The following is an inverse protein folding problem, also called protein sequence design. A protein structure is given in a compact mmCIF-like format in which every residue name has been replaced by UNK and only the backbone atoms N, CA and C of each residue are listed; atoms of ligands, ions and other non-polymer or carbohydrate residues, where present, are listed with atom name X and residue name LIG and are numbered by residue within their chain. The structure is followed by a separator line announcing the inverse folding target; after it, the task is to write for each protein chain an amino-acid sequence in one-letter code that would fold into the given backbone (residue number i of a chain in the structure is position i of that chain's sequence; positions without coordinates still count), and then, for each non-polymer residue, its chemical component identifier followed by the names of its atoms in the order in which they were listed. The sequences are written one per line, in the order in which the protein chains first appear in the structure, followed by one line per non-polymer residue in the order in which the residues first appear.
data_IF_284190948471
#
_entry.id   IF_284190948471
#
_cell.length_a   1.000
_cell.length_b   1.000
_cell.length_c   1.000
_cell.angle_alpha   90.00
_cell.angle_beta   90.00
_cell.angle_gamma   90.00
#
_symmetry.space_group_name_H-M   'P 1'
#
loop_
_entity.id
_entity.type
_entity.pdbx_description
1 polymer ?
#
# COMPACT_ATOMS: atom_id res chain seq x y z
N UNK A 1 -18.39 -24.72 -16.62
CA UNK A 1 -18.76 -23.61 -15.87
C UNK A 1 -18.78 -22.31 -16.66
N UNK A 2 -17.66 -21.55 -17.47
CA UNK A 2 -18.19 -20.76 -19.09
C UNK A 2 -18.94 -21.05 -20.13
N UNK A 3 -18.82 -22.57 -20.23
CA UNK A 3 -19.67 -23.49 -21.62
C UNK A 3 -21.33 -23.38 -20.71
N UNK A 4 -21.28 -23.40 -19.67
CA UNK A 4 -22.74 -23.43 -18.85
C UNK A 4 -23.56 -22.42 -18.81
N UNK A 5 -23.45 -21.28 -18.67
CA UNK A 5 -23.70 -19.92 -18.78
C UNK A 5 -23.71 -19.65 -19.98
N UNK A 6 -22.93 -19.41 -21.07
CA UNK A 6 -23.07 -19.40 -22.39
C UNK A 6 -24.25 -20.28 -23.18
N UNK A 7 -24.18 -21.33 -22.71
CA UNK A 7 -26.32 -22.39 -23.29
C UNK A 7 -26.77 -21.89 -21.83
N UNK A 8 -27.05 -21.22 -20.67
CA UNK A 8 -28.19 -20.72 -20.33
C UNK A 8 -28.25 -19.65 -20.80
N UNK A 9 -27.66 -18.53 -21.35
CA UNK A 9 -28.33 -17.31 -22.21
C UNK A 9 -28.48 -17.97 -23.11
N UNK A 10 -28.13 -18.63 -24.14
CA UNK A 10 -28.66 -18.97 -25.49
C UNK A 10 -29.88 -19.51 -25.71
N UNK A 11 -30.12 -20.49 -24.51
CA UNK A 11 -31.59 -20.76 -23.92
C UNK A 11 -32.78 -19.27 -23.75
N UNK A 12 -32.30 -18.80 -23.26
CA UNK A 12 -32.87 -17.87 -22.68
C UNK A 12 -33.23 -16.74 -24.07
N UNK A 13 -32.43 -16.88 -25.23
CA UNK A 13 -32.13 -15.87 -26.04
C UNK A 13 -33.46 -16.90 -27.36
N UNK A 14 -33.71 -17.68 -27.11
CA UNK A 14 -34.23 -18.66 -28.10
C UNK A 14 -36.04 -18.02 -27.56
N UNK A 15 -36.12 -17.74 -26.37
CA UNK A 15 -37.70 -17.52 -25.76
C UNK A 15 -38.33 -16.15 -26.70
N UNK A 16 -37.76 -15.71 -27.86
CA UNK A 16 -38.35 -14.78 -28.70
C UNK A 16 -39.42 -15.32 -29.47
N UNK A 17 -39.67 -16.94 -29.62
CA UNK A 17 -40.46 -17.62 -30.28
C UNK A 17 -41.88 -17.46 -29.62
N UNK A 18 -41.77 -17.35 -28.63
CA UNK A 18 -43.36 -17.22 -27.90
C UNK A 18 -43.63 -16.19 -26.49
N UNK A 19 -42.61 -15.13 -26.44
CA UNK A 19 -42.33 -13.69 -25.63
C UNK A 19 -42.07 -12.52 -26.75
N UNK A 20 -42.63 -12.07 -26.97
CA UNK A 20 -42.43 -11.37 -28.53
C UNK A 20 -42.84 -9.32 -28.00
N UNK A 21 -43.08 -9.31 -26.32
CA UNK A 21 -43.17 -7.92 -26.03
C UNK A 21 -41.83 -7.64 -25.80
N UNK A 22 -41.74 -6.00 -25.53
CA UNK A 22 -40.38 -4.88 -24.88
C UNK A 22 -40.14 -5.71 -23.22
N UNK A 23 -41.02 -6.26 -22.52
CA UNK A 23 -40.71 -7.13 -21.33
C UNK A 23 -39.88 -8.15 -21.67
N UNK A 24 -40.12 -8.85 -22.73
CA UNK A 24 -39.12 -9.84 -23.21
C UNK A 24 -37.90 -9.66 -24.10
N UNK A 25 -38.04 -8.65 -24.76
CA UNK A 25 -36.65 -8.09 -24.98
C UNK A 25 -35.64 -7.54 -23.90
N UNK A 26 -36.26 -6.80 -23.03
CA UNK A 26 -35.48 -6.34 -21.14
C UNK A 26 -35.16 -7.17 -20.97
N UNK A 27 -35.84 -9.03 -20.70
CA UNK A 27 -35.33 -9.96 -19.69
C UNK A 27 -34.49 -10.56 -20.84
N UNK A 28 -34.43 -10.63 -22.11
CA UNK A 28 -33.31 -11.61 -23.06
C UNK A 28 -32.18 -11.07 -22.71
N UNK A 29 -32.04 -9.38 -22.73
CA UNK A 29 -30.50 -8.33 -22.85
C UNK A 29 -30.30 -8.10 -21.20
N UNK A 30 -31.24 -8.89 -19.93
CA UNK A 30 -30.86 -8.67 -18.85
C UNK A 30 -30.25 -10.18 -18.71
N UNK A 31 -30.33 -11.32 -19.28
CA UNK A 31 -29.69 -12.90 -19.55
C UNK A 31 -28.70 -12.90 -20.08
N UNK A 32 -28.72 -11.82 -21.33
CA UNK A 32 -27.42 -11.97 -21.63
C UNK A 32 -25.88 -10.77 -20.70
N UNK A 33 -26.36 -9.80 -20.67
CA UNK A 33 -25.35 -9.39 -19.33
C UNK A 33 -25.51 -10.60 -18.08
N UNK A 34 -26.00 -11.38 -17.85
CA UNK A 34 -25.51 -12.14 -16.41
C UNK A 34 -24.92 -12.40 -17.02
N UNK A 35 -25.64 -13.54 -18.17
CA UNK A 35 -24.24 -14.45 -18.61
C UNK A 35 -22.89 -14.33 -19.26
N UNK A 36 -22.91 -12.89 -19.79
CA UNK A 36 -21.46 -12.19 -19.72
C UNK A 36 -20.60 -11.77 -18.77
N UNK A 37 -21.46 -11.26 -17.43
CA UNK A 37 -20.86 -11.05 -16.25
C UNK A 37 -20.69 -12.32 -15.21
N UNK A 38 -21.34 -13.61 -15.63
CA UNK A 38 -20.77 -15.03 -15.10
C UNK A 38 -19.70 -15.48 -15.68
N UNK A 39 -19.34 -15.44 -17.15
CA UNK A 39 -18.25 -15.70 -18.14
C UNK A 39 -17.03 -14.88 -17.64
N UNK A 40 -17.01 -14.00 -17.00
CA UNK A 40 -16.29 -12.77 -17.10
C UNK A 40 -15.71 -13.11 -15.49
N UNK A 41 -16.42 -13.27 -14.39
CA UNK A 41 -16.33 -13.68 -13.24
C UNK A 41 -15.75 -14.94 -13.36
N UNK A 42 -16.05 -16.35 -13.44
CA UNK A 42 -15.23 -17.31 -13.92
C UNK A 42 -14.29 -17.25 -14.48
N UNK A 43 -13.57 -16.29 -15.58
CA UNK A 43 -12.01 -16.28 -16.03
C UNK A 43 -11.58 -15.51 -15.41
N UNK A 44 -11.80 -14.67 -14.53
CA UNK A 44 -11.33 -13.78 -13.60
C UNK A 44 -10.68 -14.58 -12.41
N UNK A 45 -11.75 -15.78 -11.95
CA UNK A 45 -11.38 -16.59 -10.71
C UNK A 45 -10.15 -17.55 -11.12
N UNK A 46 -10.49 -18.20 -12.56
CA UNK A 46 -9.45 -18.82 -13.22
C UNK A 46 -8.08 -18.41 -13.01
N UNK A 47 -8.36 -17.19 -13.36
CA UNK A 47 -6.77 -16.01 -13.53
C UNK A 47 -6.65 -15.78 -12.23
N UNK A 48 -6.88 -15.74 -10.68
CA UNK A 48 -6.70 -15.45 -9.64
C UNK A 48 -5.56 -16.69 -9.23
N UNK A 49 -6.76 -17.75 -9.36
CA UNK A 49 -5.69 -19.19 -8.98
C UNK A 49 -4.55 -18.94 -9.95
N UNK A 50 -3.98 -18.84 -10.86
CA UNK A 50 -2.86 -18.95 -12.07
C UNK A 50 -1.93 -17.93 -10.80
N UNK A 51 -2.41 -16.60 -10.69
CA UNK A 51 -1.61 -15.89 -9.79
C UNK A 51 -1.45 -16.86 -8.64
N UNK A 52 -1.96 -17.30 -7.97
CA UNK A 52 -1.79 -17.60 -6.70
C UNK A 52 -0.30 -18.66 -6.64
N UNK A 53 -0.68 -19.53 -7.66
CA UNK A 53 -0.35 -20.61 -7.54
C UNK A 53 1.10 -20.15 -7.86
N UNK A 54 1.61 -19.40 -8.66
CA UNK A 54 3.25 -18.25 -9.23
C UNK A 54 3.48 -17.79 -8.40
N UNK A 55 2.56 -17.00 -7.52
CA UNK A 55 3.07 -16.47 -6.23
C UNK A 55 3.90 -17.45 -5.14
N UNK A 56 3.46 -18.47 -4.98
CA UNK A 56 3.43 -19.75 -4.02
C UNK A 56 4.90 -20.14 -4.12
N UNK A 57 4.48 -20.25 -5.58
CA UNK A 57 6.27 -20.97 -6.36
C UNK A 57 7.88 -20.21 -5.88
N UNK A 58 7.02 -18.97 -6.09
CA UNK A 58 8.26 -17.68 -5.71
C UNK A 58 8.61 -17.59 -4.38
N UNK A 59 7.88 -17.90 -3.57
CA UNK A 59 7.53 -17.75 -2.37
C UNK A 59 8.87 -19.00 -1.15
N UNK A 60 8.32 -20.33 -2.08
CA UNK A 60 9.19 -21.01 -1.56
C UNK A 60 10.23 -21.55 -2.00
N UNK A 61 10.48 -20.72 -2.74
CA UNK A 61 12.09 -20.43 -3.15
C UNK A 61 13.30 -20.08 -2.08
N UNK A 62 13.11 -18.59 -1.79
CA UNK A 62 12.71 -17.47 -0.81
C UNK A 62 12.72 -18.22 0.62
N UNK A 63 11.66 -18.89 1.06
CA UNK A 63 11.47 -20.21 2.38
C UNK A 63 12.30 -20.79 2.72
N UNK A 64 13.68 -21.45 1.22
CA UNK A 64 14.41 -22.25 1.51
C UNK A 64 15.58 -21.78 1.78
N UNK A 65 15.62 -20.30 1.19
CA UNK A 65 17.04 -19.54 0.97
C UNK A 65 16.92 -19.33 2.73
N UNK A 66 16.50 -18.48 2.80
CA UNK A 66 16.06 -17.83 3.95
C UNK A 66 16.65 -18.63 5.49
N UNK A 67 16.10 -19.61 5.74
CA UNK A 67 16.82 -20.58 7.07
C UNK A 67 17.76 -21.01 6.55
N UNK A 68 18.24 -21.14 5.57
CA UNK A 68 19.84 -21.88 4.95
C UNK A 68 20.69 -20.96 5.94
N UNK A 69 20.30 -19.55 4.82
CA UNK A 69 21.20 -18.31 5.50
C UNK A 69 21.44 -17.68 6.91
N UNK A 70 20.24 -18.01 7.70
CA UNK A 70 19.70 -18.21 9.55
C UNK A 70 20.96 -19.40 9.99
N UNK A 71 20.76 -20.57 9.92
CA UNK A 71 21.62 -21.24 9.54
C UNK A 71 23.26 -21.14 9.88
N UNK A 72 23.24 -20.75 8.58
CA UNK A 72 24.97 -20.41 8.28
C UNK A 72 25.18 -19.36 9.46
N UNK A 73 24.42 -18.44 9.37
CA UNK A 73 24.82 -17.12 10.52
C UNK A 73 25.25 -18.17 11.88
N UNK A 74 24.11 -18.80 11.78
CA UNK A 74 23.80 -19.24 13.66
C UNK A 74 25.13 -20.77 14.21
N UNK A 75 25.18 -21.30 12.93
CA UNK A 75 26.47 -22.11 13.10
C UNK A 75 28.42 -21.89 12.63
N UNK A 76 28.03 -20.43 12.48
CA UNK A 76 29.24 -19.93 12.16
C UNK A 76 30.10 -20.16 13.32
N UNK A 77 31.38 -20.14 13.55
CA UNK A 77 32.57 -20.07 14.43
C UNK A 77 32.45 -19.00 15.14
N UNK A 78 31.79 -18.12 14.50
CA UNK A 78 32.20 -16.43 14.93
C UNK A 78 31.43 -15.80 15.95
N UNK A 79 30.53 -17.08 16.76
CA UNK A 79 29.03 -16.68 17.94
C UNK A 79 28.18 -15.48 16.99
N UNK A 80 27.61 -15.60 15.76
CA UNK A 80 26.71 -14.87 15.34
C UNK A 80 25.49 -15.03 15.78
N UNK A 81 24.77 -13.76 16.01
CA UNK A 81 23.30 -13.63 15.77
C UNK A 81 22.94 -13.27 14.78
N UNK A 82 21.21 -13.32 14.84
CA UNK A 82 20.34 -12.55 13.70
C UNK A 82 19.25 -11.97 14.09
N UNK A 83 19.26 -10.25 14.25
CA UNK A 83 18.32 -9.47 14.23
C UNK A 83 16.49 -9.69 13.47
N UNK A 84 15.93 -9.11 13.84
CA UNK A 84 14.48 -9.52 13.07
C UNK A 84 14.41 -8.94 11.89
N UNK A 85 15.30 -8.26 11.99
CA UNK A 85 14.99 -6.69 10.25
C UNK A 85 16.59 -7.77 9.52
N UNK A 86 17.20 -8.59 10.00
CA UNK A 86 18.08 -9.48 9.14
C UNK A 86 19.33 -8.99 9.29
N UNK A 87 19.46 -8.19 9.92
CA UNK A 87 21.31 -7.82 10.38
C UNK A 87 21.74 -8.75 11.48
N UNK A 88 22.91 -9.50 10.39
CA UNK A 88 23.70 -10.86 11.74
C UNK A 88 24.78 -9.66 11.96
N UNK A 89 24.61 -10.02 13.98
CA UNK A 89 25.73 -9.37 14.48
C UNK A 89 26.88 -10.48 15.30
N UNK A 90 27.35 -9.84 16.35
CA UNK A 90 28.25 -11.29 17.12
C UNK A 90 28.08 -11.08 18.36
N UNK A 91 27.69 -11.65 19.39
CA UNK A 91 27.67 -11.72 19.89
C UNK A 91 28.96 -11.00 21.34
N UNK A 92 29.69 -11.78 20.73
CA UNK A 92 31.17 -11.04 21.12
C UNK A 92 32.14 -9.56 20.83
N UNK A 93 32.39 -8.82 20.96
CA UNK A 93 32.59 -8.05 20.71
C UNK A 93 34.22 -8.01 19.99
N UNK A 94 34.48 -7.31 18.73
CA UNK A 94 36.22 -7.21 18.60
C UNK A 94 37.00 -7.37 19.69
N UNK A 95 36.77 -6.92 20.78
CA UNK A 95 38.09 -6.76 21.80
C UNK A 95 37.81 -8.06 22.42
N UNK A 96 36.74 -8.20 22.79
CA UNK A 96 36.50 -9.87 23.44
C UNK A 96 37.76 -11.24 22.32
N UNK A 97 37.24 -11.46 20.82
CA UNK A 97 37.97 -11.54 19.93
C UNK A 97 39.20 -11.42 19.89
N UNK A 98 40.04 -10.69 19.96
CA UNK A 98 41.39 -10.11 20.23
C UNK A 98 41.86 -11.13 21.52
N UNK A 99 40.90 -11.32 22.33
CA UNK A 99 41.53 -12.29 23.33
C UNK A 99 41.56 -13.86 23.15
N UNK A 100 40.67 -14.33 22.37
CA UNK A 100 40.38 -15.34 21.74
C UNK A 100 41.87 -15.97 21.16
N UNK A 101 41.54 -14.69 19.98
CA UNK A 101 42.53 -15.37 18.18
C UNK A 101 44.10 -14.86 18.73
N UNK A 102 44.60 -14.11 19.23
CA UNK A 102 45.87 -13.29 19.22
C UNK A 102 46.68 -13.27 18.38
N UNK A 103 47.47 -14.01 17.70
CA UNK A 103 48.08 -14.09 16.82
C UNK A 103 47.36 -13.73 15.40
N UNK A 104 46.59 -14.26 15.45
CA UNK A 104 45.56 -14.69 13.82
C UNK A 104 44.34 -13.58 14.08
N UNK A 105 44.53 -12.50 14.82
CA UNK A 105 43.43 -11.58 14.84
C UNK A 105 43.26 -11.13 14.20
N UNK A 106 44.03 -10.62 13.16
CA UNK A 106 44.19 -9.84 12.02
C UNK A 106 43.05 -10.69 10.70
N UNK A 107 43.69 -11.55 10.66
CA UNK A 107 43.44 -12.66 9.34
C UNK A 107 41.73 -13.02 9.70
N UNK A 108 41.86 -13.33 11.42
CA UNK A 108 40.19 -14.11 11.37
C UNK A 108 39.11 -13.08 11.87
N UNK A 109 39.56 -11.59 12.33
CA UNK A 109 38.32 -10.26 12.50
C UNK A 109 37.84 -10.44 10.79
N UNK A 110 39.12 -10.27 9.62
CA UNK A 110 38.53 -9.81 8.20
C UNK A 110 37.57 -10.70 7.60
N UNK A 111 38.09 -12.11 8.38
CA UNK A 111 37.03 -13.41 7.56
C UNK A 111 36.12 -13.01 8.39
N UNK A 112 36.25 -13.08 9.68
CA UNK A 112 34.60 -12.67 10.62
C UNK A 112 33.72 -11.55 9.72
N UNK A 113 34.36 -10.00 9.79
CA UNK A 113 33.46 -8.99 9.02
C UNK A 113 32.78 -9.34 7.52
N UNK A 114 33.82 -9.85 7.15
CA UNK A 114 33.22 -9.93 5.81
C UNK A 114 32.36 -11.13 5.81
N UNK A 115 32.43 -12.42 6.21
CA UNK A 115 30.86 -13.62 6.62
C UNK A 115 29.73 -12.84 7.34
N UNK A 116 29.77 -11.57 8.28
CA UNK A 116 28.96 -10.67 8.57
C UNK A 116 28.17 -9.81 7.92
N UNK A 117 28.72 -9.20 7.31
CA UNK A 117 28.29 -8.43 6.42
C UNK A 117 27.84 -9.17 5.17
N UNK A 118 28.22 -10.49 4.00
CA UNK A 118 27.84 -11.51 3.36
C UNK A 118 26.34 -11.58 3.90
N UNK A 119 26.54 -12.13 4.69
CA UNK A 119 25.16 -12.69 5.38
C UNK A 119 24.02 -11.96 5.58
N UNK A 120 24.51 -10.71 6.17
CA UNK A 120 23.83 -9.47 6.38
C UNK A 120 23.14 -9.34 5.36
N UNK A 121 23.41 -9.26 3.89
CA UNK A 121 23.44 -8.61 2.35
C UNK A 121 22.24 -10.12 2.19
N UNK A 122 22.77 -11.08 2.58
CA UNK A 122 22.23 -12.54 1.65
C UNK A 122 20.58 -12.42 2.10
N UNK A 123 20.38 -12.31 3.85
CA UNK A 123 19.06 -12.27 4.60
C UNK A 123 18.56 -11.38 4.30
N UNK A 124 18.77 -9.84 4.51
CA UNK A 124 18.28 -8.65 4.38
C UNK A 124 17.87 -9.21 2.49
N UNK A 125 18.98 -9.14 1.48
CA UNK A 125 17.99 -9.43 0.37
C UNK A 125 17.20 -10.60 0.06
N UNK A 126 17.08 -11.63 0.99
CA UNK A 126 16.25 -12.74 0.86
C UNK A 126 13.98 -11.77 1.44
N UNK A 127 14.54 -11.19 2.77
CA UNK A 127 13.30 -10.72 3.76
C UNK A 127 13.02 -9.65 2.55
N UNK A 128 13.64 -9.00 1.91
CA UNK A 128 13.48 -7.75 0.74
C UNK A 128 12.63 -8.92 -0.59
N UNK A 129 12.91 -9.66 -1.10
CA UNK A 129 12.14 -10.41 -1.99
C UNK A 129 10.84 -11.22 -1.34
N UNK A 130 10.90 -11.82 -0.24
CA UNK A 130 9.60 -11.96 0.32
C UNK A 130 8.49 -11.05 -0.05
N UNK A 131 9.30 -9.73 0.88
CA UNK A 131 7.97 -8.65 0.80
C UNK A 131 7.94 -8.14 -0.21
N UNK A 132 8.83 -8.01 -1.32
CA UNK A 132 8.25 -7.26 -2.70
C UNK A 132 7.55 -8.44 -3.43
N UNK A 133 7.46 -10.19 -3.30
CA UNK A 133 6.63 -11.08 -3.76
C UNK A 133 5.58 -11.80 -3.46
N UNK A 134 5.43 -11.06 -2.13
CA UNK A 134 4.13 -10.52 -1.36
C UNK A 134 3.61 -9.34 -2.02
N UNK A 135 3.86 -8.07 -1.69
CA UNK A 135 3.32 -7.00 -2.56
C UNK A 135 2.81 -6.98 -4.13
N UNK A 136 4.22 -7.47 -4.80
CA UNK A 136 3.30 -7.92 -6.25
C UNK A 136 2.38 -8.53 -6.50
N UNK A 137 1.83 -9.69 -5.02
CA UNK A 137 0.80 -10.59 -5.71
C UNK A 137 -0.22 -9.85 -5.37
N UNK A 138 -0.42 -8.86 -4.66
CA UNK A 138 -1.75 -7.30 -4.27
C UNK A 138 -1.86 -7.20 -5.27
N UNK A 139 -0.75 -6.26 -6.06
CA UNK A 139 -1.29 -5.42 -7.38
C UNK A 139 -1.55 -6.43 -8.55
N UNK A 140 -0.93 -7.38 -8.85
CA UNK A 140 -1.73 -8.89 -9.60
C UNK A 140 -2.74 -8.94 -9.00
N UNK A 141 -2.89 -8.89 -8.23
CA UNK A 141 -4.43 -9.37 -7.79
C UNK A 141 -5.81 -8.47 -8.06
N UNK A 142 -5.32 -7.26 -7.60
CA UNK A 142 -5.51 -6.13 -8.42
C UNK A 142 -6.14 -6.03 -9.66
N UNK A 143 -5.25 -6.44 -10.26
CA UNK A 143 -5.12 -6.14 -11.94
C UNK A 143 -6.51 -7.09 -12.58
N UNK A 144 -6.12 -8.73 -11.75
CA UNK A 144 -6.87 -9.59 -12.45
C UNK A 144 -8.55 -9.34 -11.85
N UNK A 145 -8.96 -9.28 -10.56
CA UNK A 145 -10.12 -8.88 -9.91
C UNK A 145 -10.67 -7.39 -10.70
N UNK A 146 -10.09 -6.33 -11.31
CA UNK A 146 -10.38 -5.60 -12.19
C UNK A 146 -10.86 -5.52 -13.58
N UNK A 147 -10.77 -7.04 -13.55
CA UNK A 147 -11.34 -7.75 -15.08
C UNK A 147 -12.73 -7.78 -14.37
N UNK A 148 -13.23 -7.91 -13.36
CA UNK A 148 -14.73 -8.24 -12.99
C UNK A 148 -15.67 -7.19 -14.30
N UNK A 149 -17.02 -7.05 -14.00
CA UNK A 149 -17.71 -6.33 -15.22
C UNK A 149 -18.14 -5.12 -13.52
N UNK A 150 -18.39 -3.99 -13.97
CA UNK A 150 -18.56 -2.81 -13.26
C UNK A 150 -19.93 -2.85 -12.30
N UNK A 151 -20.68 -3.60 -12.35
CA UNK A 151 -22.21 -4.28 -12.31
C UNK A 151 -21.38 -5.37 -10.88
N UNK A 152 -20.77 -6.07 -11.12
CA UNK A 152 -20.24 -7.09 -10.35
C UNK A 152 -19.03 -6.03 -8.95
N UNK A 153 -18.66 -5.36 -9.46
CA UNK A 153 -18.01 -4.88 -8.81
C UNK A 153 -18.47 -3.83 -7.93
N UNK A 154 -19.66 -3.17 -8.10
CA UNK A 154 -19.97 -2.53 -7.44
C UNK A 154 -21.46 -3.17 -6.76
N UNK A 155 -21.88 -4.63 -6.60
CA UNK A 155 -22.85 -5.47 -6.44
C UNK A 155 -22.16 -5.65 -5.36
N UNK A 156 -20.79 -6.06 -5.18
CA UNK A 156 -20.03 -6.75 -3.97
C UNK A 156 -19.50 -5.99 -3.14
N UNK A 157 -18.67 -4.81 -3.28
CA UNK A 157 -18.12 -3.92 -2.44
C UNK A 157 -19.17 -2.87 -1.93
N UNK A 158 -20.47 -3.26 -2.21
CA UNK A 158 -21.65 -2.52 -1.46
C UNK A 158 -21.59 -0.74 -1.55
N UNK A 159 -22.35 -0.12 -1.54
CA UNK A 159 -22.67 1.19 -1.36
C UNK A 159 -22.88 2.02 -0.35
N UNK A 160 -22.42 2.93 0.23
CA UNK A 160 -23.00 3.35 1.59
C UNK A 160 -24.38 3.91 1.27
N UNK A 161 -25.62 3.91 2.19
CA UNK A 161 -26.73 4.73 2.46
C UNK A 161 -26.51 6.21 1.91
N UNK A 162 -25.69 6.77 3.07
CA UNK A 162 -25.19 8.22 2.67
C UNK A 162 -25.00 8.54 1.32
N UNK A 163 -26.23 9.10 0.53
CA UNK A 163 -25.83 9.51 -0.97
C UNK A 163 -24.22 10.62 -1.35
N UNK A 164 -24.21 11.08 0.09
CA UNK A 164 -22.66 11.81 -0.38
C UNK A 164 -21.55 11.21 -0.15
N UNK A 165 -21.22 10.11 0.77
CA UNK A 165 -20.59 8.75 1.02
C UNK A 165 -20.41 7.99 -0.55
N UNK A 166 -21.72 7.15 -0.86
CA UNK A 166 -21.56 6.85 -2.13
C UNK A 166 -20.99 7.37 -3.21
N UNK A 167 -21.17 8.79 -3.53
CA UNK A 167 -20.75 9.81 -4.70
C UNK A 167 -18.86 9.86 -4.00
N UNK A 168 -18.43 10.18 -3.05
CA UNK A 168 -17.19 9.81 -3.12
C UNK A 168 -16.45 8.91 -3.12
N UNK A 169 -17.36 7.56 -2.35
CA UNK A 169 -16.44 5.96 -2.74
C UNK A 169 -16.42 5.58 -4.49
N UNK A 170 -17.18 6.21 -5.26
CA UNK A 170 -17.37 6.51 -6.99
C UNK A 170 -15.76 7.02 -7.47
N UNK A 171 -16.24 8.70 -6.39
CA UNK A 171 -15.39 9.16 -7.52
C UNK A 171 -13.68 8.86 -7.09
N UNK A 172 -13.32 8.72 -5.09
CA UNK A 172 -12.18 8.88 -5.07
C UNK A 172 -11.20 7.44 -5.46
N UNK A 173 -11.46 6.79 -6.46
CA UNK A 173 -10.95 5.63 -6.98
C UNK A 173 -9.87 5.59 -8.36
N UNK A 174 -8.61 5.47 -8.24
CA UNK A 174 -7.69 5.31 -8.80
C UNK A 174 -7.44 4.14 -10.02
N UNK A 175 -6.79 4.56 -11.28
CA UNK A 175 -6.24 3.49 -11.98
C UNK A 175 -5.01 2.74 -11.09
N UNK A 176 -4.91 1.39 -11.51
CA UNK A 176 -3.87 0.75 -11.05
C UNK A 176 -2.46 1.40 -12.15
N UNK A 177 -1.48 1.52 -11.01
CA UNK A 177 -0.01 1.83 -11.49
C UNK A 177 -0.01 1.19 -12.75
N UNK A 178 0.85 1.89 -13.46
CA UNK A 178 1.42 1.02 -14.72
C UNK A 178 2.83 0.49 -14.63
N UNK A 179 3.04 0.30 -13.46
CA UNK A 179 4.13 -1.00 -12.64
C UNK A 179 4.01 -1.39 -11.67
N UNK A 180 4.55 -2.51 -11.52
CA UNK A 180 4.89 -3.36 -9.63
C UNK A 180 5.15 -2.56 -9.48
N UNK A 181 5.06 -1.68 -8.00
CA UNK A 181 5.57 -0.75 -6.95
C UNK A 181 6.68 -1.95 -6.25
N UNK A 182 7.45 -1.06 -5.67
CA UNK A 182 9.01 -1.65 -4.82
C UNK A 182 9.44 -1.28 -4.03
N UNK A 183 10.20 -1.52 -3.31
CA UNK A 183 10.72 -1.09 -2.00
C UNK A 183 11.97 0.07 -2.57
N UNK A 184 11.95 0.82 -1.98
CA UNK A 184 12.56 1.98 -2.30
C UNK A 184 12.95 3.00 -1.32
N UNK A 185 14.40 3.74 -1.20
CA UNK A 185 15.89 3.24 -2.05
C UNK A 185 16.35 1.92 -1.84
N UNK A 186 16.98 1.03 -2.55
CA UNK A 186 16.92 -0.32 -2.65
C UNK A 186 18.75 -0.27 -3.31
N UNK A 187 19.28 -1.77 -2.49
CA UNK A 187 20.38 -2.18 -3.00
C UNK A 187 21.68 -0.68 -2.59
N UNK A 188 22.61 -0.74 -3.83
CA UNK A 188 23.66 0.32 -3.42
C UNK A 188 23.25 1.77 -3.61
N UNK A 189 21.76 1.87 -3.77
CA UNK A 189 21.37 3.40 -3.29
C UNK A 189 21.22 3.44 -1.69
N UNK A 190 20.32 2.95 -1.40
CA UNK A 190 19.81 2.40 0.03
C UNK A 190 21.25 2.75 1.03
N UNK A 191 22.40 2.07 0.51
CA UNK A 191 23.97 1.63 1.14
C UNK A 191 24.53 3.11 1.36
N UNK A 192 24.04 3.90 -0.15
CA UNK A 192 24.98 5.13 0.03
C UNK A 192 23.93 6.27 0.25
N UNK A 193 22.76 6.09 1.11
CA UNK A 193 22.04 7.20 1.61
C UNK A 193 22.09 6.87 2.87
N UNK A 194 22.10 5.46 3.52
CA UNK A 194 22.52 4.88 4.88
C UNK A 194 24.18 5.31 5.42
N UNK A 195 24.96 5.45 4.49
CA UNK A 195 25.80 6.01 5.00
C UNK A 195 26.17 7.94 5.34
N UNK A 196 25.23 7.94 4.50
CA UNK A 196 24.73 9.57 5.14
C UNK A 196 23.62 10.03 6.40
N UNK A 197 22.50 9.08 6.41
CA UNK A 197 21.34 8.78 7.71
C UNK A 197 21.60 7.24 7.48
N UNK A 198 21.76 6.78 8.79
CA UNK A 198 21.38 5.91 8.93
C UNK A 198 19.93 4.86 9.38
N UNK A 199 19.24 5.70 9.49
CA UNK A 199 18.19 5.49 9.76
C UNK A 199 16.88 5.60 8.60
N UNK A 200 17.19 5.74 7.70
CA UNK A 200 16.67 5.90 6.60
C UNK A 200 16.41 4.33 5.99
N UNK A 201 15.23 3.80 6.00
CA UNK A 201 14.29 2.40 5.63
C UNK A 201 13.57 2.69 4.43
N UNK A 202 13.72 1.59 3.47
CA UNK A 202 13.58 1.28 2.10
C UNK A 202 11.43 1.23 2.62
N UNK A 203 10.54 2.39 1.30
CA UNK A 203 9.21 2.03 1.52
C UNK A 203 9.42 1.50 0.26
N UNK A 204 7.90 0.88 0.48
CA UNK A 204 7.09 0.52 -0.54
C UNK A 204 6.50 1.55 -1.16
N UNK A 205 6.83 1.82 -2.51
CA UNK A 205 6.48 3.13 -3.57
C UNK A 205 5.90 2.31 -4.96
N UNK A 206 5.13 3.23 -5.40
CA UNK A 206 4.79 2.61 -7.07
C UNK A 206 6.14 3.29 -7.68
N UNK A 207 6.03 2.39 -9.13
CA UNK A 207 6.98 3.49 -9.70
C UNK A 207 6.79 5.06 -10.08
N UNK A 208 5.35 5.46 -10.50
CA UNK A 208 4.68 6.69 -10.26
C UNK A 208 5.70 7.29 -9.18
N UNK A 209 5.78 6.86 -7.90
CA UNK A 209 6.60 7.64 -6.63
C UNK A 209 7.98 8.21 -7.10
N UNK A 210 8.30 7.02 -7.45
CA UNK A 210 10.02 6.70 -7.52
C UNK A 210 10.29 7.23 -8.51
N UNK A 211 9.77 7.89 -9.78
CA UNK A 211 10.05 8.53 -10.92
C UNK A 211 9.52 10.12 -10.36
N UNK A 212 8.58 10.35 -9.72
CA UNK A 212 8.61 11.68 -9.26
C UNK A 212 9.64 12.38 -7.88
N UNK A 213 10.12 11.19 -6.99
CA UNK A 213 11.37 11.57 -6.20
C UNK A 213 12.70 11.57 -6.79
N UNK A 214 12.68 10.77 -7.82
CA UNK A 214 14.32 10.94 -8.67
C UNK A 214 14.52 12.17 -9.41
N UNK A 215 12.81 12.41 -9.79
CA UNK A 215 13.26 13.84 -10.49
C UNK A 215 13.60 14.94 -9.78
N UNK A 216 12.46 15.02 -8.26
CA UNK A 216 12.75 15.98 -7.41
C UNK A 216 14.74 15.99 -7.20
N UNK A 217 14.84 14.84 -6.65
CA UNK A 217 16.51 14.53 -6.39
C UNK A 217 16.97 15.16 -7.86
N UNK A 218 16.78 15.18 -8.82
CA UNK A 218 17.62 15.65 -9.82
C UNK A 218 18.16 16.74 -10.14
N UNK A 219 16.88 17.59 -9.26
CA UNK A 219 17.06 19.04 -9.24
C UNK A 219 18.47 19.87 -8.68
N UNK A 220 18.53 20.95 -8.84
CA UNK A 220 19.68 21.94 -8.15
C UNK A 220 19.95 21.88 -6.70
N UNK A 221 18.49 21.70 -5.86
CA UNK A 221 18.39 21.73 -4.29
C UNK A 221 17.56 20.28 -4.27
N UNK A 222 17.16 18.97 -5.13
CA UNK A 222 16.62 18.35 -4.80
C UNK A 222 17.02 17.08 -3.83
N UNK A 223 18.23 17.34 -3.07
CA UNK A 223 18.46 16.72 -1.48
C UNK A 223 18.04 17.06 -0.64
N UNK A 224 17.55 18.73 -0.43
CA UNK A 224 16.86 19.36 0.40
C UNK A 224 15.45 19.27 0.48
N UNK A 225 15.14 19.26 -0.78
CA UNK A 225 13.42 18.75 -1.09
C UNK A 225 12.78 17.05 -0.95
N UNK A 226 14.19 16.07 -0.84
CA UNK A 226 14.31 14.89 -1.11
C UNK A 226 14.36 15.10 1.01
N UNK A 227 14.68 15.49 1.75
CA UNK A 227 14.89 15.65 2.98
C UNK A 227 13.72 15.93 3.74
N UNK A 228 13.77 16.96 3.17
CA UNK A 228 12.14 17.50 3.71
C UNK A 228 11.07 16.45 3.41
N UNK A 229 10.78 16.17 2.59
CA UNK A 229 9.77 15.16 2.15
C UNK A 229 9.74 13.74 3.28
N UNK A 230 10.98 13.33 2.98
CA UNK A 230 10.97 11.74 4.47
C UNK A 230 10.74 12.54 5.87
N UNK A 231 10.92 14.14 6.17
CA UNK A 231 10.86 14.46 7.00
C UNK A 231 9.49 14.99 7.26
N UNK A 232 8.85 15.62 6.41
CA UNK A 232 7.13 15.64 6.55
C UNK A 232 6.38 14.57 6.62
N UNK A 233 6.87 13.37 6.14
CA UNK A 233 6.17 12.27 6.10
C UNK A 233 6.47 11.76 7.58
N UNK A 234 7.60 11.69 7.98
CA UNK A 234 7.75 11.26 9.50
C UNK A 234 7.08 12.68 10.65
N UNK A 235 7.40 13.85 10.41
CA UNK A 235 6.02 14.33 10.80
C UNK A 235 4.73 14.13 11.15
N UNK A 236 4.55 13.93 10.27
CA UNK A 236 2.54 13.59 9.76
C UNK A 236 2.37 12.33 10.79
N UNK A 237 3.07 11.42 10.53
CA UNK A 237 3.13 9.93 11.69
C UNK A 237 3.37 10.26 13.12
N UNK A 238 4.23 10.81 13.38
CA UNK A 238 4.60 11.08 14.76
C UNK A 238 3.49 11.95 15.67
N UNK A 239 2.71 13.21 14.64
CA UNK A 239 1.81 13.88 15.27
C UNK A 239 0.23 12.92 15.34
N UNK A 240 -0.15 12.40 14.32
CA UNK A 240 -1.07 10.96 14.50
C UNK A 240 -0.65 10.55 15.40
N UNK A 241 0.44 9.95 15.57
CA UNK A 241 0.42 8.88 16.73
C UNK A 241 0.65 9.19 18.05
N UNK A 242 1.09 10.75 18.32
CA UNK A 242 0.58 11.24 19.68
C UNK A 242 -0.36 11.79 20.01
N UNK A 243 -1.43 12.43 18.69
CA UNK A 243 -2.11 13.24 19.05
C UNK A 243 -3.93 11.86 19.06
N UNK A 244 -3.79 11.12 18.44
CA UNK A 244 -4.73 10.21 17.86
C UNK A 244 -4.19 8.58 18.57
N UNK A 245 -3.67 7.92 19.69
CA UNK A 245 -2.94 7.18 19.83
C UNK A 245 -3.95 5.83 20.24
N UNK A 246 -3.47 4.93 19.52
CA UNK A 246 -3.77 3.62 19.36
C UNK A 246 -4.34 2.09 17.99
N UNK A 247 -4.05 1.38 17.85
CA UNK A 247 -3.95 0.80 16.61
C UNK A 247 -5.21 0.96 15.56
N UNK A 248 -6.21 1.10 16.34
CA UNK A 248 -8.15 1.05 15.54
C UNK A 248 -7.96 2.93 15.14
N UNK A 249 -7.00 3.73 15.63
CA UNK A 249 -7.04 4.98 15.40
C UNK A 249 -5.87 5.23 14.36
N UNK A 250 -4.79 4.84 14.36
CA UNK A 250 -3.42 4.90 13.14
C UNK A 250 -3.80 4.12 12.04
N UNK A 251 -4.84 3.03 11.73
CA UNK A 251 -4.91 2.56 10.54
C UNK A 251 -6.46 2.57 10.54
N UNK A 252 -7.19 3.36 9.66
CA UNK A 252 -8.24 3.58 8.92
C UNK A 252 -9.22 4.21 9.81
N UNK A 253 -8.61 5.14 10.80
CA UNK A 253 -9.53 5.23 12.07
C UNK A 253 -8.93 7.09 11.91
N UNK A 254 -9.32 7.96 12.58
CA UNK A 254 -9.06 8.98 13.37
C UNK A 254 -7.77 9.60 13.04
N UNK A 255 -7.23 9.05 13.67
CA UNK A 255 -5.25 9.09 13.85
C UNK A 255 -4.69 9.25 12.40
N UNK A 256 -5.39 8.25 11.25
CA UNK A 256 -5.41 7.73 9.82
C UNK A 256 -5.45 8.78 9.13
N UNK A 257 -6.91 9.50 9.20
CA UNK A 257 -7.26 10.54 8.68
C UNK A 257 -6.70 11.63 8.81
N UNK A 258 -6.11 12.12 10.26
CA UNK A 258 -5.49 12.82 10.68
C UNK A 258 -3.74 13.28 10.03
N UNK A 259 -3.63 12.16 9.79
CA UNK A 259 -2.18 11.61 9.08
C UNK A 259 -2.20 11.68 7.56
N UNK A 260 -2.84 11.51 6.87
CA UNK A 260 -3.38 11.94 5.42
C UNK A 260 -3.49 13.19 4.99
N UNK A 261 -4.72 13.87 5.62
CA UNK A 261 -4.67 15.22 6.08
C UNK A 261 -3.09 16.17 5.78
N UNK A 262 -2.89 15.92 6.99
CA UNK A 262 -2.11 16.74 7.75
C UNK A 262 -0.17 16.44 6.92
N UNK A 263 -0.57 15.52 6.15
CA UNK A 263 0.86 14.99 5.18
C UNK A 263 0.43 15.74 3.93
N UNK A 264 -0.41 15.63 3.55
CA UNK A 264 -0.98 16.23 1.96
C UNK A 264 -1.09 18.03 2.44
N UNK A 265 -1.62 18.34 3.77
CA UNK A 265 -1.08 19.79 3.90
C UNK A 265 -0.21 20.26 4.31
N UNK A 266 0.83 19.89 4.68
CA UNK A 266 2.30 20.16 4.73
C UNK A 266 3.20 20.02 3.25
N UNK A 267 2.99 19.04 2.57
CA UNK A 267 3.28 19.15 1.03
C UNK A 267 2.89 19.65 0.04
N UNK A 268 1.25 20.25 0.18
CA UNK A 268 0.86 21.36 -0.72
C UNK A 268 1.67 22.99 0.10
N UNK A 269 2.05 22.94 1.17
CA UNK A 269 2.97 24.26 1.71
C UNK A 269 4.09 23.81 0.80
N UNK A 270 4.66 22.88 0.95
CA UNK A 270 6.23 22.76 0.32
C UNK A 270 6.30 22.72 -0.66
N UNK A 271 5.37 21.81 -1.80
CA UNK A 271 5.62 21.24 -2.95
C UNK A 271 4.98 22.10 -3.61
N UNK A 272 3.89 22.76 -3.39
CA UNK A 272 2.88 23.05 -4.36
C UNK A 272 1.82 21.98 -4.58
N UNK A 273 0.69 22.10 -4.45
CA UNK A 273 -1.13 21.43 -4.53
C UNK A 273 -0.85 20.55 -5.89
N UNK A 274 -0.15 20.67 -6.95
CA UNK A 274 -0.10 20.10 -8.37
C UNK A 274 0.60 18.85 -7.93
N UNK A 275 2.16 19.02 -7.46
CA UNK A 275 2.68 17.99 -7.46
C UNK A 275 2.08 16.93 -6.21
N UNK A 276 1.82 17.72 -5.20
CA UNK A 276 1.09 16.77 -3.47
C UNK A 276 -0.20 16.55 -4.55
N UNK A 277 -0.60 16.66 -5.27
CA UNK A 277 -2.01 15.74 -5.77
C UNK A 277 -1.54 14.64 -6.54
N UNK A 278 -0.71 14.69 -7.74
CA UNK A 278 -0.04 13.77 -8.35
C UNK A 278 0.95 12.87 -7.12
N UNK A 279 1.88 13.11 -6.16
CA UNK A 279 2.34 11.79 -5.55
C UNK A 279 1.36 11.22 -4.27
N UNK A 280 0.47 12.04 -3.80
CA UNK A 280 -0.61 11.58 -3.12
C UNK A 280 -1.76 10.50 -3.77
N UNK A 281 -1.81 11.00 -5.15
CA UNK A 281 -2.52 9.74 -6.35
C UNK A 281 -1.63 8.63 -6.42
N UNK A 282 -0.52 8.71 -6.74
CA UNK A 282 0.13 7.81 -7.03
C UNK A 282 0.04 6.96 -6.04
N UNK A 283 0.85 7.53 -4.56
CA UNK A 283 0.41 6.78 -3.44
C UNK A 283 -0.49 5.65 -3.20
N UNK A 284 -1.38 5.96 -3.36
CA UNK A 284 -3.17 5.40 -3.17
C UNK A 284 -3.36 4.42 -4.02
N UNK A 285 -2.25 4.50 -5.46
CA UNK A 285 -2.45 3.65 -6.49
C UNK A 285 -1.39 1.89 -6.55
N UNK A 286 -1.16 2.36 -4.69
CA UNK A 286 -0.91 0.87 -4.64
C UNK A 286 -1.72 -0.13 -4.00
N UNK A 287 -1.47 -1.54 -4.79
CA UNK A 287 -2.34 -2.59 -5.05
C UNK A 287 -2.49 -3.03 -3.62
N UNK A 288 -3.51 -3.82 -3.00
CA UNK A 288 -4.21 -4.35 -2.27
C UNK A 288 -5.51 -3.20 -1.50
N UNK A 289 -5.25 -2.32 -0.86
CA UNK A 289 -5.95 -1.16 -0.86
C UNK A 289 -8.09 -1.95 -1.34
N UNK A 290 -8.64 -1.67 -0.42
CA UNK A 290 -9.99 -2.16 -0.58
C UNK A 290 -10.85 -0.58 -1.17
N UNK A 291 -11.45 -0.51 -2.05
CA UNK A 291 -12.15 0.94 -2.72
C UNK A 291 -12.98 1.67 -1.59
N UNK A 292 -13.44 1.23 -0.07
CA UNK A 292 -13.71 1.92 1.01
C UNK A 292 -12.19 2.66 1.87
N UNK A 293 -11.09 2.07 1.77
CA UNK A 293 -9.66 2.79 2.27
C UNK A 293 -9.35 3.55 1.28
N UNK A 294 -9.18 3.22 0.67
CA UNK A 294 -8.60 4.05 -0.87
C UNK A 294 -9.48 5.52 -0.86
N UNK A 295 -10.87 5.21 -0.88
CA UNK A 295 -11.86 6.87 -1.24
C UNK A 295 -11.36 7.41 -0.26
N UNK A 296 -11.62 7.12 1.54
CA UNK A 296 -10.93 7.65 2.66
C UNK A 296 -9.71 8.41 2.72
N UNK A 297 -8.55 7.67 1.95
CA UNK A 297 -7.29 8.47 1.71
C UNK A 297 -6.94 9.57 0.74
N UNK A 298 -7.96 9.07 -0.06
CA UNK A 298 -7.67 10.19 -1.33
C UNK A 298 -8.44 11.51 -1.47
N UNK A 299 -9.82 10.99 -0.63
CA UNK A 299 -10.81 12.16 -0.09
C UNK A 299 -9.64 12.91 0.91
N UNK A 300 -9.31 12.62 2.17
CA UNK A 300 -8.96 13.35 3.28
C UNK A 300 -7.39 13.55 2.71
N UNK A 301 -6.48 13.25 1.55
CA UNK A 301 -5.56 14.19 1.22
C UNK A 301 -6.07 14.94 0.42
N UNK A 302 -6.92 15.00 -0.57
CA UNK A 302 -7.71 16.91 -0.72
C UNK A 302 -8.28 17.55 0.04
N UNK A 303 -8.86 17.37 1.36
CA UNK A 303 -9.23 17.74 2.61
C UNK A 303 -7.21 18.96 2.96
N UNK A 304 -6.40 18.12 3.04
CA UNK A 304 -5.45 18.36 3.65
C UNK A 304 -4.43 19.51 2.55
N UNK A 305 -4.71 19.18 0.95
CA UNK A 305 -4.52 20.55 0.37
C UNK A 305 -5.46 21.49 0.06
N UNK A 306 -6.53 21.15 0.42
CA UNK A 306 -7.75 22.74 0.74
C UNK A 306 -7.42 23.18 2.04
N UNK A 307 -6.87 22.56 3.33
CA UNK A 307 -6.81 23.20 4.33
C UNK A 307 -5.30 24.30 4.18
N UNK A 308 -4.20 23.65 3.42
CA UNK A 308 -3.30 24.21 3.19
C UNK A 308 -2.98 25.70 2.25
N UNK A 309 -4.06 25.67 1.52
CA UNK A 309 -4.59 26.89 0.62
C UNK A 309 -5.68 27.89 1.67
N UNK A 310 -6.00 27.56 2.72
CA UNK A 310 -6.45 27.83 3.48
C UNK A 310 -5.65 28.78 4.19
N UNK A 311 -4.86 28.43 4.44
CA UNK A 311 -3.72 28.89 5.74
C UNK A 311 -2.56 28.23 5.07
N UNK A 312 -2.22 29.28 4.34
CA UNK A 312 -0.84 29.34 3.33
C UNK A 312 0.07 29.71 4.24
N UNK A 313 0.07 30.37 5.27
CA UNK A 313 0.89 30.53 5.94
C UNK A 313 0.93 30.60 7.47
N UNK A 314 0.06 29.00 7.52
CA UNK A 314 0.63 28.58 9.23
C UNK A 314 1.51 27.83 9.50
N UNK A 315 1.55 27.66 10.41
CA UNK A 315 2.98 27.12 10.99
C UNK A 315 2.49 25.62 10.66
N UNK A 316 3.44 24.82 10.79
CA UNK A 316 3.11 23.06 11.63
C UNK A 316 2.10 22.52 12.63
N UNK A 317 2.52 23.61 13.53
CA UNK A 317 1.73 23.48 14.29
C UNK A 317 0.09 23.82 14.11
N UNK A 318 -0.06 25.19 13.78
CA UNK A 318 -1.17 26.08 13.80
C UNK A 318 -1.98 24.74 12.22
N UNK A 319 -1.08 24.08 11.16
CA UNK A 319 -1.63 23.32 10.50
C UNK A 319 -2.17 22.23 10.96
N UNK A 320 -1.31 21.38 12.21
CA UNK A 320 -1.84 20.52 13.07
C UNK A 320 -2.94 20.39 13.49
N UNK A 321 -3.55 21.53 14.05
CA UNK A 321 -4.42 22.30 15.34
C UNK A 321 -5.85 22.34 14.25
N UNK A 322 -5.42 22.68 13.01
CA UNK A 322 -6.99 22.81 11.81
C UNK A 322 -7.10 21.62 11.57
N UNK A 323 -6.28 20.54 11.24
CA UNK A 323 -6.12 19.10 10.47
C UNK A 323 -6.96 18.70 12.03
N UNK A 324 -6.70 18.78 12.79
CA UNK A 324 -7.66 18.12 13.97
C UNK A 324 -8.73 18.51 14.03
N UNK A 325 -9.09 19.67 13.84
CA UNK A 325 -10.58 20.47 13.92
C UNK A 325 -11.12 19.90 13.00
N UNK A 326 -10.83 19.50 11.56
CA UNK A 326 -11.08 19.03 10.57
C UNK A 326 -12.32 17.42 10.73
N UNK A 327 -10.82 16.73 11.44
CA UNK A 327 -11.25 15.35 12.00
C UNK A 327 -12.35 15.46 12.88
N UNK A 328 -12.12 16.31 14.17
CA UNK A 328 -13.47 16.16 14.77
C UNK A 328 -14.63 17.26 14.35
N UNK A 329 -14.68 17.85 13.58
CA UNK A 329 -15.61 18.33 12.49
C UNK A 329 -16.57 17.31 11.56
N UNK A 330 -15.96 16.59 11.38
CA UNK A 330 -16.56 15.65 10.41
C UNK A 330 -16.22 15.73 9.20
N UNK A 331 -15.55 16.45 8.61
CA UNK A 331 -14.70 17.40 7.64
C UNK A 331 -13.58 16.02 7.04
N UNK A 332 -13.14 14.75 7.71
CA UNK A 332 -13.02 13.81 7.15
C UNK A 332 -13.58 12.62 6.88
N UNK A 333 -12.62 11.61 6.32
CA UNK A 333 -13.53 10.44 6.49
C UNK A 333 -12.57 9.11 7.37
N UNK A 334 -13.18 8.44 8.40
CA UNK A 334 -12.88 7.29 8.38
C UNK A 334 -13.88 5.63 8.02
N UNK A 335 -12.85 4.67 8.55
CA UNK A 335 -13.90 3.49 7.79
C UNK A 335 -14.47 3.29 9.39
N UNK A 336 -15.90 3.26 9.40
CA UNK A 336 -16.54 2.64 10.07
C UNK A 336 -16.85 0.90 10.27
N UNK A 337 -17.94 0.56 11.71
CA UNK A 337 -17.56 -0.82 12.19
C UNK A 337 -18.22 -1.68 11.08
N UNK A 338 -19.21 -1.07 10.43
CA UNK A 338 -19.15 -1.85 9.23
C UNK A 338 -18.18 -2.20 8.12
N UNK A 339 -17.25 -1.62 8.11
CA UNK A 339 -16.23 -1.31 7.11
C UNK A 339 -16.00 -0.45 6.32
N UNK A 340 -17.25 0.23 5.61
CA UNK A 340 -17.69 1.36 5.05
C UNK A 340 -16.99 2.50 5.43
N UNK A 341 -16.84 3.65 4.48
CA UNK A 341 -16.57 5.05 4.70
C UNK A 341 -17.55 5.61 5.22
N UNK A 342 -17.08 6.55 6.44
CA UNK A 342 -18.33 7.29 7.10
C UNK A 342 -17.62 8.64 7.62
N UNK A 343 -18.25 9.67 7.68
CA UNK A 343 -17.79 10.94 8.23
C UNK A 343 -17.26 10.94 10.06
N UNK A 344 -16.14 11.00 9.68
CA UNK A 344 -15.02 10.83 11.29
C UNK A 344 -16.11 11.82 12.18
N UNK A 345 -16.79 12.37 12.32
CA UNK A 345 -17.93 13.02 13.84
C UNK A 345 -18.76 12.00 14.20
N UNK A 346 -18.97 11.09 13.28
CA UNK A 346 -19.98 9.98 13.14
C UNK A 346 -19.54 8.35 13.61
N UNK A 347 -18.41 8.48 13.86
CA UNK A 347 -17.72 7.40 14.63
C UNK A 347 -16.95 7.60 15.65
N UNK A 348 -16.98 6.81 16.90
CA UNK A 348 -16.36 7.27 18.09
C UNK A 348 -14.62 6.72 17.80
N UNK A 349 -14.23 7.28 18.63
CA UNK A 349 -12.52 7.13 18.36
C UNK A 349 -12.39 5.44 18.74
N UNK A 350 -11.41 4.71 18.20
CA UNK A 350 -11.24 3.17 18.37
C UNK A 350 -12.09 2.36 17.90
N UNK A 351 -13.03 2.99 17.66
CA UNK A 351 -14.22 2.10 17.44
C UNK A 351 -15.10 2.04 15.50
N UNK A 352 -13.48 2.32 15.17
CA UNK A 352 -13.65 2.45 13.30
C UNK A 352 -13.17 0.73 13.05
N UNK A 353 -13.62 0.45 11.91
CA UNK A 353 -13.72 -0.92 11.04
C UNK A 353 -12.01 -1.59 11.08
N UNK A 354 -11.76 -2.51 10.67
CA UNK A 354 -10.34 -3.19 9.74
C UNK A 354 -10.75 -3.61 8.58
N UNK A 355 -10.61 -3.18 7.27
CA UNK A 355 -11.17 -3.99 6.19
C UNK A 355 -10.30 -4.78 5.70
N UNK A 356 -10.47 -5.60 4.80
CA UNK A 356 -9.65 -6.99 4.60
C UNK A 356 -8.38 -6.28 4.13
N UNK A 357 -7.40 -6.83 4.02
CA UNK A 357 -5.82 -6.51 3.41
C UNK A 357 -6.24 -6.26 1.74
N UNK A 358 -6.65 -6.97 0.95
CA UNK A 358 -7.14 -6.76 -0.45
C UNK A 358 -9.01 -6.99 -0.24
N UNK A 359 -9.73 -6.27 -1.51
CA UNK A 359 -10.52 -6.35 -1.88
C UNK A 359 -10.97 -6.10 -3.53
N UNK A 360 -11.91 -6.12 -4.29
CA UNK A 360 -12.59 -6.02 -5.64
C UNK A 360 -12.34 -4.57 -5.71
N UNK A 361 -11.28 -3.98 -6.89
CA UNK A 361 -11.43 -2.97 -6.88
C UNK A 361 -12.22 -2.07 -7.83
N UNK A 362 -12.57 -0.73 -7.30
CA UNK A 362 -13.73 -0.54 -7.82
C UNK A 362 -12.92 0.29 -9.24
N UNK A 363 -14.05 0.72 -10.15
CA UNK A 363 -13.10 1.42 -11.49
C UNK A 363 -12.85 3.22 -11.38
N UNK A 364 -11.70 3.27 -11.64
CA UNK A 364 -11.13 4.88 -11.62
C UNK A 364 -12.55 6.00 -11.71
N UNK A 365 -12.55 6.64 -10.43
CA UNK A 365 -13.53 7.92 -10.68
C UNK A 365 -13.22 9.06 -11.52
N UNK A 366 -14.05 9.87 -12.20
CA UNK A 366 -13.41 10.78 -12.98
C UNK A 366 -13.53 11.86 -11.74
N UNK A 367 -11.66 12.58 -11.44
CA UNK A 367 -11.78 13.37 -10.47
C UNK A 367 -11.59 15.42 -10.93
#
# INVERSE_FOLDING_TARGET
MSTDFKSAGSTFDASHEYWRGHGGEDARESSRTHADDAVRSASVIGAVAEKFDTRVSELEGEVSNLPSKVTEALSSEFDFYVEDDGTVNSERSNMEWLRVWKSDYLTKLAEKEGLENFLTIAIRGSLARIEDIDRRGAEELRTVLGGLSDRVKYGVVGTPDDPRLAEILRRYQTAPSEGGARLWPSGVLLQAIRAVDPAVEPVFMTPEEIVMLATMGARPNGLDDLVDFFAIRSQASGAAEQQHAGPRSISDGHGDAFRHTYWNALMTQRFGEDWTRQFATAHEQLGGNPPPREAMDLYNNEIGRQLAREHPEASPEELAAAVDRAVRDGRTLVIGADDEIAWSDRVAEHSTGAPSLTDIPLPAGER
#
